data_IF_122522438906
#
_entry.id   IF_122522438906
#
_cell.length_a   1.000
_cell.length_b   1.000
_cell.length_c   1.000
_cell.angle_alpha   90.00
_cell.angle_beta   90.00
_cell.angle_gamma   90.00
#
_symmetry.space_group_name_H-M   'P 1'
#
loop_
_entity.id
_entity.type
_entity.pdbx_description
1 polymer ?
#
# COMPACT_ATOMS: atom_id res chain seq x y z
N UNK A 1 35.92 -7.71 6.29
CA UNK A 1 34.87 -7.26 7.09
C UNK A 1 33.92 -6.67 8.17
N UNK A 2 34.70 -5.78 8.50
CA UNK A 2 34.32 -4.94 9.30
C UNK A 2 34.20 -3.08 8.77
N UNK A 3 35.00 -3.35 7.48
CA UNK A 3 34.59 -2.64 6.69
C UNK A 3 33.22 -2.46 5.69
N UNK A 4 33.19 -3.88 5.25
CA UNK A 4 32.25 -4.22 4.87
C UNK A 4 30.45 -3.37 5.51
N UNK A 5 30.47 -4.16 6.73
CA UNK A 5 29.87 -3.91 7.67
C UNK A 5 29.52 -2.77 7.88
N UNK A 6 29.93 -1.63 8.56
CA UNK A 6 30.33 -0.36 8.03
C UNK A 6 29.69 0.18 6.84
N UNK A 7 29.97 -0.21 5.51
CA UNK A 7 29.85 0.66 4.43
C UNK A 7 28.40 0.08 4.33
N UNK A 8 27.70 -1.01 4.66
CA UNK A 8 26.14 -1.60 4.05
C UNK A 8 25.53 -0.62 5.20
N UNK A 9 25.69 -0.57 6.59
CA UNK A 9 25.11 0.31 7.75
C UNK A 9 24.78 1.57 7.59
N UNK A 10 26.51 1.88 6.74
CA UNK A 10 26.54 3.39 6.15
C UNK A 10 25.62 3.77 5.31
N UNK A 11 25.01 2.73 4.51
CA UNK A 11 24.58 2.90 3.03
C UNK A 11 23.18 2.66 3.20
N UNK A 12 22.72 1.80 3.92
CA UNK A 12 21.33 1.87 4.36
C UNK A 12 20.95 3.05 5.19
N UNK A 13 22.15 3.82 6.43
CA UNK A 13 21.47 5.06 7.04
C UNK A 13 21.45 6.20 6.19
N UNK A 14 22.72 6.52 4.94
CA UNK A 14 22.53 7.31 4.02
C UNK A 14 21.38 7.55 3.16
N UNK A 15 20.70 6.40 2.82
CA UNK A 15 19.65 5.93 2.00
C UNK A 15 17.94 6.44 2.83
N UNK A 16 18.09 6.20 4.08
CA UNK A 16 17.18 6.24 5.15
C UNK A 16 17.21 8.15 5.17
N UNK A 17 18.19 8.44 5.64
CA UNK A 17 18.45 9.71 5.59
C UNK A 17 18.40 10.55 4.50
N UNK A 18 18.33 10.25 2.98
CA UNK A 18 18.04 10.74 2.02
C UNK A 18 16.30 10.77 1.17
N UNK A 19 16.04 9.32 1.83
CA UNK A 19 14.51 9.54 2.00
C UNK A 19 13.76 9.74 3.23
N UNK A 20 14.27 10.48 4.74
CA UNK A 20 13.74 11.51 5.21
C UNK A 20 13.72 12.77 4.51
N UNK A 21 14.75 13.31 4.37
CA UNK A 21 14.85 14.24 2.99
C UNK A 21 14.23 14.59 1.85
N UNK A 22 13.51 13.63 1.43
CA UNK A 22 13.29 13.54 0.55
C UNK A 22 11.32 13.56 0.40
N UNK A 23 11.21 13.23 1.64
CA UNK A 23 10.04 13.36 2.17
C UNK A 23 9.48 14.41 2.46
N UNK A 24 10.78 15.20 3.09
CA UNK A 24 10.47 16.97 3.55
C UNK A 24 10.39 17.54 2.17
N UNK A 25 11.42 17.37 1.16
CA UNK A 25 11.28 18.60 0.04
C UNK A 25 10.36 18.35 -0.63
N UNK A 26 9.30 17.22 -0.70
CA UNK A 26 8.34 16.94 -1.52
C UNK A 26 6.77 17.24 -0.99
N UNK A 27 6.88 17.57 0.35
CA UNK A 27 5.68 17.58 1.44
C UNK A 27 4.85 18.67 0.12
N UNK A 28 5.33 19.16 -0.33
CA UNK A 28 4.13 20.20 -1.16
C UNK A 28 3.21 19.59 -2.68
N UNK A 29 4.78 18.28 -2.95
CA UNK A 29 3.91 18.28 -4.39
C UNK A 29 4.00 15.85 -4.41
N UNK A 30 3.21 16.22 -3.83
CA UNK A 30 2.51 14.59 -3.93
C UNK A 30 2.90 14.00 -4.80
N UNK A 31 2.65 14.78 -6.41
CA UNK A 31 3.24 13.81 -7.27
C UNK A 31 4.44 13.60 -7.46
N UNK A 32 5.35 14.32 -7.20
CA UNK A 32 7.02 14.19 -6.95
C UNK A 32 7.40 13.62 -5.99
N UNK A 33 6.63 13.39 -4.91
CA UNK A 33 6.89 12.06 -4.16
C UNK A 33 6.45 10.62 -4.73
N UNK A 34 5.49 10.85 -4.97
CA UNK A 34 4.94 9.41 -5.46
C UNK A 34 5.63 9.04 -6.75
N UNK A 35 6.30 9.67 -7.60
CA UNK A 35 7.29 9.39 -8.81
C UNK A 35 8.60 9.01 -7.99
N UNK A 36 8.94 9.58 -7.27
CA UNK A 36 10.31 9.66 -6.65
C UNK A 36 10.23 7.97 -5.58
N UNK A 37 8.85 7.80 -5.35
CA UNK A 37 8.38 6.63 -4.48
C UNK A 37 8.42 5.38 -5.42
N UNK A 38 7.96 5.66 -6.42
CA UNK A 38 8.34 4.33 -7.43
C UNK A 38 9.58 4.28 -8.31
N UNK A 39 10.39 5.30 -8.19
CA UNK A 39 11.85 4.84 -8.46
C UNK A 39 12.49 4.79 -7.44
N UNK A 40 12.03 4.73 -6.25
CA UNK A 40 13.00 3.96 -5.43
C UNK A 40 12.77 2.47 -5.06
N UNK A 41 11.59 2.01 -5.21
CA UNK A 41 10.77 1.16 -5.81
C UNK A 41 11.89 -0.10 -6.90
N UNK A 42 12.00 0.47 -8.02
CA UNK A 42 12.17 0.24 -8.74
C UNK A 42 14.19 -0.26 -8.54
N UNK A 43 14.85 0.96 -8.18
CA UNK A 43 15.56 0.58 -7.36
C UNK A 43 16.33 -0.42 -6.57
N UNK A 44 15.56 -0.46 -5.39
CA UNK A 44 15.22 -1.75 -4.55
C UNK A 44 15.11 -2.76 -4.73
N UNK A 45 14.08 -3.20 -5.84
CA UNK A 45 14.09 -4.56 -6.62
C UNK A 45 15.16 -5.08 -7.46
N UNK A 46 16.39 -4.04 -8.04
CA UNK A 46 16.89 -4.22 -8.76
C UNK A 46 18.11 -4.67 -7.80
N UNK A 47 18.39 -3.64 -6.61
CA UNK A 47 19.27 -4.32 -5.79
C UNK A 47 19.16 -5.56 -4.90
N UNK A 48 17.57 -6.25 -4.73
CA UNK A 48 17.18 -7.40 -4.59
C UNK A 48 17.51 -8.46 -5.27
N UNK A 49 18.11 -8.52 -7.11
CA UNK A 49 17.78 -9.33 -7.70
C UNK A 49 18.43 -10.35 -7.39
N UNK A 50 19.27 -10.81 -6.50
CA UNK A 50 19.44 -11.86 -6.02
C UNK A 50 19.16 -12.75 -5.08
N UNK A 51 18.14 -12.00 -3.95
CA UNK A 51 16.98 -13.01 -3.37
C UNK A 51 15.40 -12.66 -3.87
N UNK A 52 15.38 -13.75 -4.41
CA UNK A 52 13.50 -13.81 -5.40
C UNK A 52 12.61 -13.36 -4.36
N UNK A 53 12.87 -13.78 -2.53
CA UNK A 53 11.49 -13.70 -1.68
C UNK A 53 11.47 -11.78 -1.79
N UNK A 54 12.70 -11.20 -1.56
CA UNK A 54 12.71 -9.88 -0.99
C UNK A 54 11.81 -9.20 -2.45
N UNK A 55 12.58 -9.53 -3.74
CA UNK A 55 12.26 -9.11 -4.85
C UNK A 55 10.77 -9.29 -5.44
N UNK A 56 10.12 -9.98 -4.83
CA UNK A 56 8.79 -11.09 -4.71
C UNK A 56 7.66 -10.02 -3.72
N UNK A 57 8.87 -9.44 -2.69
CA UNK A 57 7.59 -8.83 -1.93
C UNK A 57 7.33 -7.17 -2.51
N UNK A 58 8.89 -6.78 -3.27
CA UNK A 58 9.12 -5.37 -4.11
C UNK A 58 7.99 -5.43 -5.16
N UNK A 59 8.03 -6.32 -5.62
CA UNK A 59 7.00 -6.40 -7.30
C UNK A 59 5.59 -6.43 -6.74
N UNK A 60 5.18 -6.90 -5.85
CA UNK A 60 4.05 -6.88 -5.28
C UNK A 60 3.38 -5.34 -5.10
N UNK A 61 4.44 -4.79 -4.04
CA UNK A 61 4.27 -3.33 -3.86
C UNK A 61 4.12 -2.18 -5.07
N UNK A 62 5.40 -2.82 -6.24
CA UNK A 62 5.27 -2.13 -7.57
C UNK A 62 4.06 -2.18 -8.29
N UNK A 63 3.60 -3.64 -8.09
CA UNK A 63 2.41 -4.10 -9.08
C UNK A 63 0.99 -2.89 -8.75
N UNK A 64 0.88 -2.96 -6.88
CA UNK A 64 0.04 -1.82 -6.29
C UNK A 64 -0.41 -0.84 -6.71
N UNK A 65 1.09 0.08 -6.91
CA UNK A 65 1.44 1.24 -6.89
C UNK A 65 0.86 1.51 -8.62
N UNK A 66 1.29 0.49 -9.77
CA UNK A 66 1.27 0.25 -11.02
C UNK A 66 -0.96 0.23 -11.22
N UNK A 67 -0.95 -0.18 -10.19
CA UNK A 67 -2.79 -0.21 -10.01
C UNK A 67 -3.19 1.20 -9.98
N UNK A 68 -3.01 1.81 -8.73
CA UNK A 68 -3.32 2.90 -8.07
C UNK A 68 -3.27 4.13 -9.41
N UNK A 69 -1.80 4.61 -9.96
CA UNK A 69 -1.82 4.86 -11.07
C UNK A 69 -2.97 4.71 -12.22
N UNK A 70 -2.87 3.60 -13.19
CA UNK A 70 -3.76 3.52 -13.83
C UNK A 70 -5.32 3.56 -13.49
N UNK A 71 -5.46 3.00 -11.75
CA UNK A 71 -6.87 3.52 -11.95
C UNK A 71 -7.19 4.99 -11.92
N UNK A 72 -6.13 5.84 -11.57
CA UNK A 72 -6.55 7.36 -11.73
C UNK A 72 -6.07 7.73 -12.97
N UNK A 73 -5.65 7.01 -14.04
CA UNK A 73 -5.68 7.20 -15.56
C UNK A 73 -7.00 6.46 -16.17
N UNK A 74 -7.12 6.10 -15.75
CA UNK A 74 -8.74 5.06 -16.37
C UNK A 74 -9.90 5.72 -15.91
N UNK A 75 -10.07 5.46 -14.94
CA UNK A 75 -11.48 5.75 -14.00
C UNK A 75 -11.55 7.02 -14.25
N UNK A 76 -12.37 7.82 -14.77
CA UNK A 76 -13.17 8.86 -14.83
C UNK A 76 -13.96 9.34 -13.65
N UNK A 77 -14.26 10.27 -13.08
CA UNK A 77 -15.45 10.72 -12.10
C UNK A 77 -16.44 10.03 -12.70
N UNK A 78 -17.47 9.36 -13.31
CA UNK A 78 -18.89 8.64 -13.73
C UNK A 78 -19.37 7.43 -13.43
N UNK A 79 -20.92 7.08 -12.86
CA UNK A 79 -20.88 5.89 -12.89
C UNK A 79 -20.92 4.65 -12.76
N UNK A 80 -20.56 4.18 -14.46
CA UNK A 80 -19.38 3.24 -14.68
C UNK A 80 -18.33 2.65 -13.97
N UNK A 81 -17.38 3.96 -13.87
CA UNK A 81 -15.86 3.52 -13.41
C UNK A 81 -16.34 3.77 -12.02
N UNK A 82 -17.44 4.10 -11.06
CA UNK A 82 -17.81 3.64 -9.46
C UNK A 82 -18.44 2.65 -9.37
N UNK A 83 -19.13 1.51 -10.17
CA UNK A 83 -19.67 0.30 -10.82
C UNK A 83 -18.95 -0.30 -10.35
N UNK A 84 -17.75 0.21 -11.12
CA UNK A 84 -16.49 -1.35 -11.69
C UNK A 84 -15.69 -1.06 -10.27
N UNK A 85 -15.08 -0.13 -9.81
CA UNK A 85 -14.79 -0.31 -8.36
C UNK A 85 -15.66 -0.94 -7.00
N UNK A 86 -16.84 -0.71 -7.25
CA UNK A 86 -17.81 -1.62 -5.65
C UNK A 86 -17.72 -3.06 -6.31
N UNK A 87 -17.68 -3.77 -7.60
CA UNK A 87 -17.97 -4.56 -7.70
C UNK A 87 -16.92 -5.37 -7.76
N UNK A 88 -15.42 -4.65 -8.23
CA UNK A 88 -14.27 -5.64 -8.11
C UNK A 88 -13.66 -5.76 -6.38
N UNK A 89 -14.50 -4.65 -5.42
CA UNK A 89 -14.23 -4.75 -4.15
C UNK A 89 -14.60 -6.33 -3.53
N UNK A 90 -16.24 -6.07 -4.15
CA UNK A 90 -17.38 -7.09 -3.98
C UNK A 90 -16.56 -8.59 -4.12
N UNK A 91 -16.25 -8.99 -5.34
CA UNK A 91 -15.41 -9.74 -6.13
C UNK A 91 -14.46 -10.07 -4.99
N UNK A 92 -13.32 -9.18 -4.56
CA UNK A 92 -12.38 -9.56 -3.94
C UNK A 92 -12.63 -10.33 -2.60
N UNK A 93 -13.94 -10.04 -2.10
CA UNK A 93 -14.58 -9.78 -0.58
C UNK A 93 -14.76 -11.22 -0.62
N UNK A 94 -15.27 -11.56 -1.82
CA UNK A 94 -16.27 -13.34 -2.25
C UNK A 94 -14.89 -14.24 -2.34
N UNK A 95 -13.76 -13.46 -3.08
CA UNK A 95 -12.92 -15.09 -3.11
C UNK A 95 -12.05 -15.03 -1.99
N UNK A 96 -11.89 -13.92 -1.53
CA UNK A 96 -10.45 -13.75 -0.64
C UNK A 96 -11.65 -14.05 0.58
N UNK A 97 -11.61 -15.16 1.33
CA UNK A 97 -12.21 -15.18 2.76
C UNK A 97 -11.48 -15.56 3.84
N UNK A 98 -10.46 -15.52 3.73
CA UNK A 98 -8.92 -15.62 4.75
C UNK A 98 -8.91 -14.17 5.12
N UNK A 99 -9.31 -12.89 4.77
CA UNK A 99 -8.88 -12.15 4.86
C UNK A 99 -9.26 -11.20 6.35
N UNK A 100 -8.42 -11.19 7.33
CA UNK A 100 -8.70 -10.55 8.62
C UNK A 100 -9.96 -9.63 8.84
N UNK A 101 -9.93 -8.50 7.97
CA UNK A 101 -10.61 -7.67 7.85
C UNK A 101 -11.65 -7.40 6.96
N UNK A 102 -11.81 -8.54 6.08
CA UNK A 102 -13.02 -8.80 5.63
C UNK A 102 -14.29 -8.46 6.26
N UNK A 103 -14.49 -8.68 7.41
CA UNK A 103 -15.89 -8.41 7.80
C UNK A 103 -15.91 -6.99 7.85
N UNK A 104 -14.88 -5.98 8.81
CA UNK A 104 -15.01 -4.66 8.93
C UNK A 104 -15.05 -4.05 7.48
N UNK A 105 -14.20 -4.36 6.29
CA UNK A 105 -14.18 -4.05 4.88
C UNK A 105 -15.84 -4.41 4.47
N UNK A 106 -16.78 -5.18 4.59
CA UNK A 106 -17.59 -5.55 4.06
C UNK A 106 -18.92 -5.10 4.32
N UNK A 107 -18.67 -4.19 6.01
CA UNK A 107 -19.83 -3.20 6.53
C UNK A 107 -19.33 -1.85 5.47
N UNK A 108 -18.07 -1.22 5.85
CA UNK A 108 -18.13 -0.41 5.32
C UNK A 108 -18.03 -0.18 3.71
N UNK A 109 -18.30 -1.15 2.99
CA UNK A 109 -18.85 -0.96 1.16
C UNK A 109 -20.09 -1.08 1.42
N UNK A 110 -20.97 -1.57 2.07
CA UNK A 110 -22.48 -1.73 2.60
C UNK A 110 -22.91 0.09 2.33
N UNK A 111 -22.35 0.77 4.13
CA UNK A 111 -22.01 1.95 4.36
C UNK A 111 -22.04 3.00 3.27
N UNK A 112 -20.92 2.71 2.16
CA UNK A 112 -20.00 3.19 1.28
C UNK A 112 -21.06 3.42 -0.12
N UNK A 113 -21.47 2.27 -0.33
CA UNK A 113 -22.84 2.25 -1.63
C UNK A 113 -23.85 2.58 -1.16
N UNK A 114 -24.51 2.87 -0.27
CA UNK A 114 -25.32 3.05 0.67
C UNK A 114 -25.70 4.41 0.42
N UNK A 115 -24.79 5.53 0.45
CA UNK A 115 -24.19 6.44 0.36
C UNK A 115 -24.14 7.15 -1.11
N UNK A 116 -23.43 6.16 -1.74
CA UNK A 116 -23.69 6.56 -3.09
C UNK A 116 -25.10 6.59 -3.73
N UNK A 117 -25.91 5.87 -3.61
CA UNK A 117 -27.34 5.43 -3.99
C UNK A 117 -28.01 6.74 -3.26
N UNK A 118 -28.00 6.84 -2.40
CA UNK A 118 -28.55 8.51 -1.76
C UNK A 118 -27.91 9.20 -2.44
N UNK A 119 -27.21 9.47 -2.67
CA UNK A 119 -26.15 10.88 -3.00
C UNK A 119 -27.11 11.00 -4.89
N UNK A 120 -26.76 10.10 -5.70
CA UNK A 120 -27.32 9.56 -6.81
C UNK A 120 -28.86 9.40 -6.67
N UNK A 121 -29.64 9.72 -5.93
CA UNK A 121 -31.41 9.52 -6.02
C UNK A 121 -31.26 10.85 -5.71
N UNK A 122 -31.16 11.53 -4.80
CA UNK A 122 -31.42 12.75 -3.96
C UNK A 122 -30.52 14.14 -4.93
N UNK A 123 -29.81 13.63 -6.02
CA UNK A 123 -29.03 14.34 -6.84
C UNK A 123 -27.77 15.29 -5.72
N UNK A 124 -27.42 14.58 -5.16
CA UNK A 124 -26.31 15.60 -3.82
C UNK A 124 -24.87 14.67 -4.96
N UNK A 125 -24.48 16.23 -5.21
CA UNK A 125 -23.04 15.94 -5.35
C UNK A 125 -22.34 15.59 -4.13
N UNK A 126 -21.92 14.57 -3.92
CA UNK A 126 -21.08 12.92 -3.27
C UNK A 126 -19.95 13.23 -3.71
N UNK A 127 -18.78 13.52 -2.40
CA UNK A 127 -17.25 13.28 -2.48
C UNK A 127 -16.81 11.49 -3.08
N UNK A 128 -15.94 12.01 -4.21
CA UNK A 128 -15.61 10.81 -4.68
C UNK A 128 -15.00 9.47 -3.54
N UNK A 129 -15.65 8.93 -2.89
CA UNK A 129 -15.30 8.16 -1.78
C UNK A 129 -14.75 6.76 -2.51
N UNK A 130 -15.19 6.37 -4.06
CA UNK A 130 -14.96 5.44 -4.53
C UNK A 130 -13.73 5.33 -4.73
N UNK A 131 -12.68 6.11 -4.61
CA UNK A 131 -11.42 6.12 -4.92
C UNK A 131 -10.86 5.40 -3.45
N UNK A 132 -11.02 5.65 -1.95
CA UNK A 132 -10.81 5.38 -1.11
C UNK A 132 -11.00 3.76 -1.39
N UNK A 133 -12.47 3.39 -1.61
CA UNK A 133 -12.78 1.84 -1.85
C UNK A 133 -11.69 1.09 -3.10
N UNK A 134 -11.69 1.34 -3.87
CA UNK A 134 -10.13 1.19 -4.56
C UNK A 134 -8.57 0.74 -3.91
N UNK A 135 -8.74 1.62 -3.52
CA UNK A 135 -7.54 1.75 -2.85
C UNK A 135 -7.59 0.98 -1.53
N UNK A 136 -8.55 0.56 -0.82
CA UNK A 136 -9.25 -0.47 0.30
C UNK A 136 -9.06 -1.84 -0.25
N UNK A 137 -9.51 -1.85 -1.77
CA UNK A 137 -9.54 -3.09 -2.33
C UNK A 137 -7.50 -3.63 -2.68
N UNK A 138 -7.36 -2.33 -3.18
CA UNK A 138 -5.75 -2.54 -4.01
C UNK A 138 -5.19 -3.26 -2.46
N UNK A 139 -5.30 -2.94 -0.75
CA UNK A 139 -4.61 -3.19 0.00
C UNK A 139 -4.87 -4.75 -0.03
N UNK A 140 -5.79 -4.91 -0.20
CA UNK A 140 -6.57 -6.31 0.81
C UNK A 140 -6.14 -7.19 -0.40
N UNK A 141 -5.51 -7.19 -1.65
CA UNK A 141 -4.48 -8.04 -2.52
C UNK A 141 -3.28 -8.03 -2.29
N UNK A 142 -2.76 -6.69 -2.14
CA UNK A 142 -1.14 -6.79 -1.45
C UNK A 142 -1.06 -7.60 -0.48
N UNK A 143 -2.34 -7.42 0.19
CA UNK A 143 -2.04 -8.23 2.22
C UNK A 143 -1.77 -10.18 1.38
N UNK A 144 -2.75 -10.12 0.70
CA UNK A 144 -3.12 -11.62 0.21
C UNK A 144 -1.77 -11.90 -0.35
N UNK A 145 -1.92 -11.40 -1.42
CA UNK A 145 0.04 -12.23 -2.37
C UNK A 145 1.01 -11.69 -1.97
N UNK A 146 1.59 -11.34 -0.04
CA UNK A 146 2.30 -11.37 0.32
C UNK A 146 2.39 -12.83 0.89
N UNK A 147 1.33 -13.48 1.60
CA UNK A 147 1.02 -14.39 1.68
C UNK A 147 1.44 -15.75 0.63
N UNK A 148 0.66 -15.66 -0.41
CA UNK A 148 0.34 -16.19 -1.40
C UNK A 148 1.83 -16.25 -2.44
N UNK A 149 3.04 -15.55 -2.35
CA UNK A 149 3.89 -15.41 -2.63
C UNK A 149 4.77 -16.67 -2.77
N UNK A 150 4.97 -17.16 -1.47
CA UNK A 150 5.74 -18.12 -0.92
C UNK A 150 5.22 -19.66 -2.09
N UNK A 151 3.99 -19.51 -1.99
CA UNK A 151 3.52 -20.79 -2.85
C UNK A 151 3.87 -20.18 -4.66
N UNK A 152 3.74 -19.46 -5.10
CA UNK A 152 4.26 -19.06 -6.10
C UNK A 152 5.18 -18.90 -6.63
N UNK A 153 6.12 -18.53 -5.82
CA UNK A 153 7.95 -18.57 -5.88
C UNK A 153 8.31 -19.88 -6.15
N UNK A 154 7.88 -20.90 -4.72
CA UNK A 154 8.14 -22.21 -4.57
C UNK A 154 8.00 -23.00 -6.23
N UNK A 155 6.87 -22.61 -6.45
CA UNK A 155 6.63 -23.09 -7.85
C UNK A 155 7.25 -22.72 -9.37
N UNK A 156 7.61 -21.80 -9.40
CA UNK A 156 8.40 -21.03 -10.25
C UNK A 156 10.01 -20.91 -10.03
N UNK A 157 10.68 -21.09 -8.19
CA UNK A 157 11.91 -20.89 -7.92
C UNK A 157 11.93 -22.10 -7.46
N UNK A 158 11.90 -23.50 -7.58
CA UNK A 158 12.08 -24.65 -6.77
C UNK A 158 13.44 -24.32 -5.50
N UNK A 159 12.86 -24.46 -4.22
CA UNK A 159 14.11 -24.62 -3.21
C UNK A 159 14.49 -22.69 -2.82
N UNK A 160 13.89 -22.09 -3.39
CA UNK A 160 14.52 -20.87 -3.26
C UNK A 160 13.34 -19.74 -2.61
N UNK A 161 11.90 -20.27 -2.71
CA UNK A 161 11.10 -19.55 -1.13
C UNK A 161 11.30 -19.98 -0.16
N UNK A 162 11.21 -18.89 0.51
CA UNK A 162 11.20 -18.54 2.29
C UNK A 162 10.20 -17.78 2.75
N UNK A 163 9.61 -17.64 3.62
CA UNK A 163 8.56 -17.25 4.34
C UNK A 163 9.66 -16.14 4.99
N UNK A 164 9.42 -15.02 4.98
CA UNK A 164 10.32 -14.14 5.51
C UNK A 164 9.40 -12.74 6.51
N UNK A 165 10.17 -12.69 8.16
CA UNK A 165 9.56 -11.53 9.00
C UNK A 165 8.94 -10.64 8.13
N UNK A 166 9.42 -10.02 7.17
CA UNK A 166 9.53 -9.09 6.37
C UNK A 166 7.78 -9.09 5.69
N UNK A 167 7.76 -10.28 5.28
CA UNK A 167 6.14 -10.67 4.80
C UNK A 167 5.09 -9.41 5.78
N UNK A 168 5.09 -10.61 7.19
CA UNK A 168 4.64 -9.48 7.98
C UNK A 168 4.91 -8.04 8.40
N UNK A 169 5.72 -7.71 8.44
CA UNK A 169 5.89 -6.26 8.95
C UNK A 169 5.33 -5.49 7.66
N UNK A 170 5.60 -5.81 6.32
CA UNK A 170 5.09 -4.98 5.17
C UNK A 170 3.51 -5.09 5.35
N UNK A 171 2.96 -6.61 5.42
CA UNK A 171 1.14 -6.80 5.49
C UNK A 171 0.76 -5.91 6.85
N UNK A 172 1.12 -5.51 8.20
CA UNK A 172 0.99 -4.72 8.77
C UNK A 172 1.24 -3.26 8.67
N UNK A 173 1.98 -2.95 7.75
CA UNK A 173 1.62 -1.58 7.40
C UNK A 173 0.77 -1.41 6.43
N UNK A 174 0.72 -2.31 5.26
CA UNK A 174 -0.61 -2.32 4.44
C UNK A 174 -2.10 -2.53 5.07
N UNK A 175 -2.01 -2.63 6.69
CA UNK A 175 -3.51 -2.58 7.18
C UNK A 175 -3.62 -0.96 7.63
N UNK A 176 -2.45 -0.52 7.92
CA UNK A 176 -1.96 0.96 8.56
C UNK A 176 -2.75 1.50 7.38
N UNK A 177 -2.03 1.62 6.43
CA UNK A 177 -2.87 2.57 4.84
C UNK A 177 -4.37 1.68 4.89
N UNK A 178 -4.97 0.90 4.54
CA UNK A 178 -6.05 0.57 4.64
C UNK A 178 -7.20 1.52 5.69
N UNK A 179 -6.88 1.30 7.09
CA UNK A 179 -6.97 1.78 8.00
C UNK A 179 -7.80 3.46 7.57
N UNK A 180 -6.42 4.05 7.31
CA UNK A 180 -6.28 5.61 6.86
C UNK A 180 -7.35 5.73 5.65
N UNK A 181 -7.46 4.86 5.04
CA UNK A 181 -9.00 5.06 4.24
C UNK A 181 -9.96 4.88 4.53
N UNK A 182 -10.17 3.73 5.46
CA UNK A 182 -11.35 3.43 5.82
C UNK A 182 -11.85 4.90 6.64
N UNK A 183 -11.24 5.29 7.71
CA UNK A 183 -11.29 6.71 8.20
C UNK A 183 -11.66 7.42 7.34
N UNK A 184 -11.17 7.98 7.15
CA UNK A 184 -11.32 8.90 5.58
C UNK A 184 -12.80 8.72 4.61
N UNK A 185 -13.19 7.50 4.44
CA UNK A 185 -14.27 7.44 3.87
C UNK A 185 -15.17 7.51 5.23
N UNK A 186 -15.52 7.35 6.29
CA UNK A 186 -16.13 7.54 7.41
C UNK A 186 -16.30 9.13 7.85
N UNK A 187 -15.18 9.40 7.75
CA UNK A 187 -15.07 11.21 7.93
C UNK A 187 -15.97 11.53 7.16
N UNK A 188 -16.01 11.10 5.86
CA UNK A 188 -16.47 11.71 4.34
C UNK A 188 -18.15 11.47 4.82
N UNK A 189 -18.61 10.59 4.85
CA UNK A 189 -20.27 10.10 5.40
C UNK A 189 -20.63 10.61 6.71
N UNK A 190 -19.41 11.05 7.67
CA UNK A 190 -19.80 11.86 8.77
C UNK A 190 -20.61 13.12 7.86
N UNK A 191 -19.71 14.16 7.86
CA UNK A 191 -19.46 15.52 7.00
C UNK A 191 -20.91 14.98 6.10
N UNK A 192 -20.92 14.91 5.00
CA UNK A 192 -21.98 14.60 3.92
C UNK A 192 -23.43 14.19 4.43
N UNK A 193 -23.38 13.35 5.15
CA UNK A 193 -24.76 12.53 5.69
C UNK A 193 -25.40 13.40 6.59
N UNK A 194 -24.36 14.08 7.79
CA UNK A 194 -24.82 14.56 9.19
C UNK A 194 -24.68 15.70 9.14
N UNK A 195 -23.75 16.60 8.11
CA UNK A 195 -23.59 17.76 8.39
C UNK A 195 -22.33 18.07 9.32
N UNK A 196 -21.52 17.16 9.70
CA UNK A 196 -20.68 17.41 10.83
C UNK A 196 -19.33 17.95 10.18
N UNK A 197 -18.77 19.57 10.97
CA UNK A 197 -17.79 19.85 10.41
C UNK A 197 -16.31 18.94 11.24
N UNK A 198 -16.22 17.73 10.69
CA UNK A 198 -14.87 16.99 11.52
C UNK A 198 -14.34 17.16 10.05
N UNK A 199 -12.51 17.57 10.19
CA UNK A 199 -11.67 16.90 8.98
C UNK A 199 -10.25 16.72 9.52
N UNK A 200 -10.24 15.89 10.60
CA UNK A 200 -9.27 15.76 10.95
C UNK A 200 -8.45 14.64 10.21
N UNK A 201 -9.49 13.57 9.60
CA UNK A 201 -8.23 12.42 8.71
C UNK A 201 -8.34 12.97 7.75
N UNK A 202 -8.70 13.80 6.88
CA UNK A 202 -8.62 14.87 5.50
C UNK A 202 -7.84 15.65 5.89
N UNK A 203 -7.35 16.60 6.96
CA UNK A 203 -5.88 17.09 6.95
C UNK A 203 -4.74 16.51 7.00
N UNK A 204 -4.78 15.19 8.02
CA UNK A 204 -3.26 14.62 8.46
C UNK A 204 -3.03 13.48 6.98
N UNK A 205 -3.73 13.00 6.73
CA UNK A 205 -4.20 11.97 5.60
C UNK A 205 -2.79 12.25 4.60
N UNK A 206 -2.05 13.14 3.87
CA UNK A 206 -1.38 13.67 3.33
C UNK A 206 0.49 12.80 3.88
N UNK A 207 0.34 13.61 5.11
CA UNK A 207 1.08 13.38 5.90
C UNK A 207 1.66 12.43 6.60
N UNK A 208 0.43 11.78 6.69
CA UNK A 208 0.19 10.18 7.13
C UNK A 208 0.44 9.01 6.20
N UNK A 209 0.54 8.89 4.74
CA UNK A 209 0.64 8.50 3.32
C UNK A 209 2.01 8.57 3.82
N UNK A 210 2.80 9.89 3.78
CA UNK A 210 3.88 10.21 3.28
C UNK A 210 4.85 9.55 4.15
N UNK A 211 4.69 9.42 5.33
CA UNK A 211 5.18 8.57 6.75
C UNK A 211 5.25 7.17 6.38
N UNK A 212 4.17 7.09 6.45
CA UNK A 212 3.71 4.88 6.37
C UNK A 212 4.65 4.70 4.67
N UNK A 213 4.99 5.28 3.62
CA UNK A 213 5.58 5.40 2.42
C UNK A 213 7.50 5.36 3.03
N UNK A 214 7.26 6.45 3.92
CA UNK A 214 8.74 6.13 3.84
C UNK A 214 9.12 5.18 5.18
N UNK A 215 8.28 4.82 5.88
CA UNK A 215 8.54 3.67 6.56
C UNK A 215 8.76 2.46 6.36
N UNK A 216 7.89 1.97 5.05
CA UNK A 216 7.71 0.86 4.21
C UNK A 216 8.70 0.73 3.74
N UNK A 217 9.48 1.84 2.77
CA UNK A 217 11.01 1.82 2.18
C UNK A 217 12.04 1.25 3.53
N UNK A 218 12.03 1.63 4.37
CA UNK A 218 13.13 1.79 5.16
C UNK A 218 12.65 0.68 5.90
N UNK A 219 11.69 -0.35 6.19
CA UNK A 219 11.80 -1.76 6.59
C UNK A 219 12.12 -2.77 5.53
N UNK A 220 12.01 -2.70 4.12
CA UNK A 220 12.22 -2.99 3.24
C UNK A 220 14.08 -3.00 3.04
N UNK A 221 14.61 -1.95 3.12
CA UNK A 221 16.31 -1.73 2.94
C UNK A 221 16.61 -2.25 4.59
N UNK A 222 15.75 -1.97 5.39
CA UNK A 222 16.47 -3.00 6.79
C UNK A 222 16.52 -4.24 6.43
N UNK A 223 15.10 -5.04 6.08
CA UNK A 223 15.29 -6.81 5.72
C UNK A 223 16.40 -6.83 4.98
N UNK A 224 16.71 -6.00 3.73
CA UNK A 224 17.57 -6.63 2.93
C UNK A 224 18.75 -6.33 3.33
N UNK A 225 19.59 -5.72 4.21
CA UNK A 225 20.61 -5.43 5.07
C UNK A 225 20.99 -6.61 6.02
N UNK A 226 19.83 -6.93 6.67
CA UNK A 226 19.98 -8.29 7.57
C UNK A 226 19.96 -9.43 6.92
N UNK A 227 19.43 -9.55 5.99
CA UNK A 227 19.45 -11.00 4.95
C UNK A 227 20.83 -11.08 4.63
N UNK A 228 21.66 -9.72 3.95
CA UNK A 228 23.19 -10.00 3.12
C UNK A 228 23.99 -10.12 4.76
N UNK A 229 23.82 -10.15 5.66
CA UNK A 229 24.51 -10.01 7.07
C UNK A 229 24.63 -11.51 7.61
N UNK A 230 23.04 -12.00 7.58
CA UNK A 230 22.84 -13.52 7.58
C UNK A 230 23.47 -14.79 6.97
N UNK A 231 23.79 -14.04 5.47
CA UNK A 231 24.12 -15.01 4.85
C UNK A 231 25.90 -14.99 4.20
N UNK A 232 26.34 -13.91 4.82
CA UNK A 232 28.18 -13.79 5.34
C UNK A 232 28.58 -14.55 6.35
N UNK A 233 27.72 -14.77 7.60
CA UNK A 233 27.62 -15.81 8.58
C UNK A 233 27.72 -16.66 8.35
N UNK A 234 26.97 -17.71 7.55
CA UNK A 234 26.74 -18.94 6.61
C UNK A 234 27.33 -19.21 6.16
N UNK A 235 28.49 -18.29 5.24
CA UNK A 235 29.53 -19.13 4.35
C UNK A 235 30.88 -18.78 4.85
#
# INVERSE_FOLDING_TARGET
>A
MLFQDVSEKALTAVLAGLLIAMGIITFDNARLFDWLYFAILAFVILLSRKNINIAGIVLIIILAKFADETGWHLLGDNLLSRLLVYLSLLATLAIIKEEEYRKPVAVLFVLALGAEIYWLVSGYQGPEIYWHVLEINILILVRHYLFMRVFFTSRLFPGLSKALTLDVEVHDIMTAFMFIHALTILEYLARHLFGLDIKLVWLFNAVIFHVLKVYLVYVILHGIAQLSLANKLNA
#
